data_IF_671650464330
#
_entry.id   IF_671650464330
#
_cell.length_a   1.000
_cell.length_b   1.000
_cell.length_c   1.000
_cell.angle_alpha   90.00
_cell.angle_beta   90.00
_cell.angle_gamma   90.00
#
_symmetry.space_group_name_H-M   'P 1'
#
loop_
_entity.id
_entity.type
_entity.pdbx_description
1 polymer ?
#
# COMPACT_ATOMS: atom_id res chain seq x y z
N UNK A 1 -0.27 -5.08 8.81
CA UNK A 1 -0.73 -3.82 7.36
C UNK A 1 -1.15 -4.54 6.42
N UNK A 2 -2.45 -3.83 5.90
CA UNK A 2 -2.82 -4.38 4.62
C UNK A 2 -2.91 -2.88 3.60
N UNK A 3 -2.33 -3.28 3.04
CA UNK A 3 -2.65 -1.96 1.86
C UNK A 3 -2.90 -2.65 0.20
N UNK A 4 -3.75 -2.08 -0.81
CA UNK A 4 -4.52 -1.87 -1.70
C UNK A 4 -4.30 -0.97 -2.74
N UNK A 5 -4.55 -1.20 -4.41
CA UNK A 5 -4.53 -0.06 -5.01
C UNK A 5 -5.91 -0.51 -6.04
N UNK A 6 -6.97 1.16 -5.88
CA UNK A 6 -8.19 1.26 -6.79
C UNK A 6 -8.07 1.75 -7.87
N UNK A 7 -8.36 1.46 -8.94
CA UNK A 7 -8.03 2.22 -10.35
C UNK A 7 -7.51 1.42 -11.29
N UNK A 8 -7.32 2.17 -12.59
CA UNK A 8 -7.69 3.36 -13.07
C UNK A 8 -9.15 3.81 -12.90
N UNK A 9 -9.62 4.78 -12.15
CA UNK A 9 -10.88 5.07 -12.25
C UNK A 9 -11.23 6.49 -13.69
N UNK A 10 -12.38 5.77 -13.67
CA UNK A 10 -12.93 6.90 -15.17
C UNK A 10 -12.79 8.56 -14.79
N UNK A 11 -13.50 8.59 -13.57
CA UNK A 11 -13.44 10.16 -12.94
C UNK A 11 -12.00 10.62 -12.37
N UNK A 12 -11.03 11.88 -13.12
CA UNK A 12 -9.70 12.07 -12.86
C UNK A 12 -10.50 13.15 -11.55
N UNK A 13 -9.51 13.05 -10.43
CA UNK A 13 -9.49 13.89 -9.34
C UNK A 13 -8.84 15.20 -10.21
N UNK A 14 -8.87 16.32 -9.23
CA UNK A 14 -9.07 18.13 -9.23
C UNK A 14 -7.32 18.16 -9.70
N UNK A 15 -6.70 17.40 -9.63
CA UNK A 15 -4.86 17.19 -9.88
C UNK A 15 -4.47 16.01 -10.53
N UNK A 16 -5.71 15.55 -11.54
CA UNK A 16 -5.16 14.23 -12.24
C UNK A 16 -5.22 12.69 -11.42
N UNK A 17 -5.55 12.57 -10.60
CA UNK A 17 -5.40 11.74 -10.01
C UNK A 17 -6.47 10.57 -10.61
N UNK A 18 -6.14 9.58 -10.67
CA UNK A 18 -6.59 8.32 -10.98
C UNK A 18 -6.63 7.15 -10.38
N UNK A 19 -5.75 7.11 -9.76
CA UNK A 19 -5.47 5.68 -8.56
C UNK A 19 -5.66 6.33 -7.24
N UNK A 20 -6.34 5.40 -6.11
CA UNK A 20 -6.42 5.45 -5.01
C UNK A 20 -5.77 4.32 -4.29
N UNK A 21 -4.64 4.29 -3.47
CA UNK A 21 -4.59 3.28 -2.50
C UNK A 21 -4.54 3.69 -0.73
N UNK A 22 -5.34 2.42 -0.41
CA UNK A 22 -5.30 2.40 0.49
C UNK A 22 -4.36 1.31 1.74
N UNK A 23 -4.25 2.11 2.85
CA UNK A 23 -3.06 1.41 3.64
C UNK A 23 -4.28 1.65 5.10
N UNK A 24 -4.53 0.17 5.68
CA UNK A 24 -4.91 -0.29 6.90
C UNK A 24 -4.16 -1.16 7.91
N UNK A 25 -4.07 -0.56 8.99
CA UNK A 25 -3.25 -1.42 10.03
C UNK A 25 -4.47 -2.09 10.48
N UNK A 26 -4.12 -3.20 10.16
CA UNK A 26 -4.77 -4.29 11.25
C UNK A 26 -5.45 -4.18 12.86
N UNK A 27 -4.00 -3.79 13.42
CA UNK A 27 -4.12 -3.32 15.38
C UNK A 27 -4.92 -2.31 15.30
N UNK A 28 -4.44 -1.42 15.31
CA UNK A 28 -5.15 -0.20 15.51
C UNK A 28 -6.56 0.03 14.40
N UNK A 29 -6.74 -0.60 13.64
CA UNK A 29 -7.89 -0.36 12.51
C UNK A 29 -7.71 1.31 11.93
N UNK A 30 -6.61 1.93 11.82
CA UNK A 30 -6.07 3.41 11.51
C UNK A 30 -6.08 3.00 9.71
N UNK A 31 -6.80 3.86 9.10
CA UNK A 31 -7.01 3.82 7.65
C UNK A 31 -6.25 5.22 6.94
N UNK A 32 -5.48 5.00 6.06
CA UNK A 32 -5.52 5.97 5.34
C UNK A 32 -5.40 6.18 3.86
N UNK A 33 -6.18 6.83 3.27
CA UNK A 33 -6.53 7.26 1.85
C UNK A 33 -5.16 7.77 1.02
N UNK A 34 -4.96 7.42 0.26
CA UNK A 34 -3.82 8.16 -0.65
C UNK A 34 -4.52 8.49 -2.19
N UNK A 35 -4.50 9.40 -2.54
CA UNK A 35 -5.00 9.49 -3.77
C UNK A 35 -3.36 9.77 -5.35
N UNK A 36 -3.47 8.67 -6.64
CA UNK A 36 -2.13 8.91 -6.81
C UNK A 36 -2.47 9.39 -8.72
N UNK A 37 -1.31 10.07 -9.06
CA UNK A 37 -1.76 9.81 -10.26
C UNK A 37 -1.44 8.80 -11.39
N UNK A 38 -0.18 8.06 -10.23
CA UNK A 38 0.34 6.97 -11.39
C UNK A 38 0.78 5.76 -10.26
N UNK A 39 0.48 4.56 -10.69
CA UNK A 39 0.53 3.40 -9.76
C UNK A 39 2.11 2.91 -9.60
N UNK A 40 3.42 3.58 -9.68
CA UNK A 40 4.61 3.87 -9.53
C UNK A 40 4.81 4.90 -8.22
N UNK A 41 4.09 5.53 -8.09
CA UNK A 41 3.81 6.64 -6.74
C UNK A 41 3.48 5.76 -5.25
N UNK A 42 2.70 4.19 -5.72
CA UNK A 42 2.31 3.49 -4.43
C UNK A 42 3.45 3.04 -2.94
N UNK A 43 4.73 2.98 -4.19
CA UNK A 43 5.71 2.31 -3.38
C UNK A 43 6.34 3.94 -2.63
N UNK A 44 6.46 5.21 -3.17
CA UNK A 44 6.78 6.24 -2.52
C UNK A 44 5.76 6.67 -0.88
N UNK A 45 4.80 6.74 -1.37
CA UNK A 45 3.82 7.28 -0.46
C UNK A 45 3.51 5.82 0.89
N UNK A 46 3.78 4.05 0.88
CA UNK A 46 3.83 3.56 1.43
C UNK A 46 4.75 3.69 2.14
N UNK A 47 5.76 4.03 2.24
CA UNK A 47 7.05 4.49 3.10
C UNK A 47 7.11 5.59 3.83
N UNK A 48 5.50 6.49 3.42
CA UNK A 48 5.62 7.55 4.36
C UNK A 48 4.92 7.16 5.06
N UNK A 49 3.60 6.61 4.93
CA UNK A 49 2.75 6.51 5.23
C UNK A 49 3.14 5.65 6.56
N UNK A 50 3.88 4.51 6.19
CA UNK A 50 4.13 3.23 7.02
C UNK A 50 4.99 3.65 8.31
N UNK A 51 5.78 4.85 7.98
CA UNK A 51 6.31 5.76 9.12
C UNK A 51 5.73 6.41 10.11
N UNK A 52 4.81 7.33 9.46
CA UNK A 52 3.47 7.63 10.15
C UNK A 52 2.75 6.36 11.09
N UNK A 53 2.65 5.72 10.64
CA UNK A 53 1.51 4.80 11.23
C UNK A 53 2.34 3.98 12.27
N UNK A 54 4.09 4.16 12.23
CA UNK A 54 4.62 3.30 13.34
C UNK A 54 5.34 4.25 14.21
N UNK A 55 4.78 5.46 14.15
CA UNK A 55 5.67 6.59 15.10
C UNK A 55 4.09 6.69 15.64
N UNK A 56 3.16 6.67 15.48
CA UNK A 56 1.82 6.50 16.30
C UNK A 56 1.54 5.54 17.17
N UNK A 57 1.84 4.28 16.52
CA UNK A 57 1.97 2.76 17.28
C UNK A 57 2.84 2.61 18.37
N UNK A 58 4.12 3.58 18.22
CA UNK A 58 5.46 3.53 18.85
C UNK A 58 5.40 1.83 18.37
N UNK A 59 5.83 1.23 17.22
CA UNK A 59 5.86 0.14 17.32
C UNK A 59 5.88 -0.24 15.41
N UNK A 60 6.49 -1.02 14.99
CA UNK A 60 6.91 -1.49 13.55
C UNK A 60 6.07 -2.35 13.12
N UNK A 61 6.03 -2.03 11.90
CA UNK A 61 5.01 -2.98 10.76
C UNK A 61 6.02 -4.62 10.17
N UNK A 62 5.82 -5.47 10.79
CA UNK A 62 6.32 -6.59 10.48
C UNK A 62 5.34 -7.44 9.48
N UNK A 63 4.46 -7.17 8.73
CA UNK A 63 4.12 -8.00 8.24
C UNK A 63 3.24 -6.69 6.80
N UNK A 64 3.27 -7.14 5.79
CA UNK A 64 2.10 -6.20 5.06
C UNK A 64 1.78 -7.63 3.69
N UNK A 65 0.37 -6.92 3.69
CA UNK A 65 -0.46 -7.83 2.90
C UNK A 65 -1.06 -7.22 2.06
N UNK A 66 -0.79 -8.12 0.57
CA UNK A 66 -1.23 -6.93 -0.66
C UNK A 66 -1.58 -8.10 -1.50
N UNK A 67 -2.21 -7.60 -2.74
CA UNK A 67 -2.49 -8.51 -3.96
C UNK A 67 -1.10 -8.56 -4.24
N UNK A 68 -1.30 -9.45 -5.53
CA UNK A 68 0.51 -9.60 -6.30
C UNK A 68 0.35 -8.51 -7.37
N UNK A 69 -0.45 -7.73 -7.65
CA UNK A 69 -0.23 -6.18 -8.50
C UNK A 69 1.49 -5.89 -8.80
N UNK A 70 1.64 -5.61 -9.42
CA UNK A 70 3.02 -5.23 -10.10
C UNK A 70 3.65 -4.21 -9.44
N UNK A 71 2.89 -3.48 -9.04
CA UNK A 71 3.53 -2.12 -7.92
C UNK A 71 3.48 -2.50 -6.76
N UNK A 72 3.23 -3.66 -5.83
CA UNK A 72 3.65 -4.07 -4.73
C UNK A 72 4.34 -5.26 -4.99
N UNK A 73 4.49 -5.75 -6.20
CA UNK A 73 6.03 -6.92 -6.13
C UNK A 73 7.43 -6.58 -6.91
N UNK A 74 7.61 -5.45 -7.60
CA UNK A 74 8.58 -4.61 -7.70
C UNK A 74 9.83 -5.04 -6.69
N UNK A 75 11.10 -5.24 -7.68
CA UNK A 75 12.40 -5.68 -6.69
C UNK A 75 12.41 -4.46 -5.88
N UNK A 76 12.16 -3.24 -5.87
CA UNK A 76 12.29 -2.70 -5.36
C UNK A 76 11.66 -2.02 -4.24
N UNK A 77 10.36 -2.91 -4.19
CA UNK A 77 9.23 -2.79 -3.29
C UNK A 77 9.77 -3.81 -2.00
N UNK A 78 10.06 -5.17 -2.97
CA UNK A 78 10.47 -6.03 -2.43
C UNK A 78 11.75 -6.22 -1.32
N UNK A 79 12.55 -5.50 -1.83
CA UNK A 79 13.65 -5.81 -1.08
C UNK A 79 13.88 -4.14 -0.37
N UNK A 80 13.09 -3.12 -0.39
CA UNK A 80 12.54 -2.72 1.08
C UNK A 80 12.55 -3.11 1.96
N UNK A 81 11.02 -4.33 1.92
CA UNK A 81 10.51 -4.87 2.76
C UNK A 81 11.57 -5.67 3.68
N UNK A 82 12.27 -6.41 2.53
CA UNK A 82 13.35 -7.29 3.35
C UNK A 82 14.51 -6.95 3.80
N UNK A 83 14.42 -5.51 3.26
CA UNK A 83 15.94 -4.61 4.36
C UNK A 83 15.17 -4.10 5.60
N UNK A 84 14.21 -4.23 5.71
CA UNK A 84 12.99 -3.44 7.06
C UNK A 84 12.35 -4.63 8.07
N UNK A 85 12.89 -6.06 7.64
CA UNK A 85 12.18 -6.63 8.23
C UNK A 85 10.81 -7.24 7.71
N UNK A 86 10.27 -6.76 6.55
CA UNK A 86 8.74 -7.05 6.80
C UNK A 86 8.28 -7.78 5.98
N UNK A 87 7.54 -8.70 6.88
CA UNK A 87 7.15 -10.36 5.73
C UNK A 87 5.87 -9.86 4.97
N UNK A 88 6.22 -10.31 3.68
CA UNK A 88 5.03 -9.65 2.53
C UNK A 88 4.45 -11.17 2.78
N UNK A 89 3.02 -10.81 3.07
CA UNK A 89 2.08 -12.03 2.17
C UNK A 89 1.44 -11.19 1.20
N UNK A 90 0.80 -12.39 0.34
CA UNK A 90 0.29 -11.96 -0.89
C UNK A 90 -1.59 -12.48 -0.98
N UNK A 91 -2.40 -11.75 -1.04
CA UNK A 91 -3.61 -12.52 -1.43
C UNK A 91 -3.70 -12.53 -3.19
N UNK A 92 -5.07 -13.97 -3.11
CA UNK A 92 -5.26 -14.40 -4.86
C UNK A 92 -6.14 -13.30 -5.05
N UNK A 93 -6.07 -13.12 -5.85
CA UNK A 93 -7.35 -12.15 -6.67
C UNK A 93 -8.30 -13.08 -6.87
N UNK A 94 -9.52 -12.24 -6.19
CA UNK A 94 -10.42 -13.04 -6.11
C UNK A 94 -11.35 -12.78 -7.15
N UNK A 95 -11.74 -13.68 -8.54
CA UNK A 95 -12.12 -13.79 -9.84
C UNK A 95 -14.43 -13.79 -9.24
N UNK A 96 -14.75 -12.54 -9.50
CA UNK A 96 -16.29 -12.37 -9.58
C UNK A 96 -16.72 -13.54 -10.08
N UNK A 97 -17.60 -14.51 -9.69
CA UNK A 97 -17.96 -15.08 -9.98
C UNK A 97 -19.79 -14.94 -10.30
#
# INVERSE_FOLDING_TARGET
MHTDLVGPTTTKGLKGERYFMLLVDDYTRMTVVCFLKNKSEAFENFKIYKEMVENEMDSRIKCLRSDNGGEFTSNKFMDYCSNHGIKRQFSVARTPQ
#
